data_IF_205407601641
#
_entry.id   IF_205407601641
#
_cell.length_a   1.000
_cell.length_b   1.000
_cell.length_c   1.000
_cell.angle_alpha   90.00
_cell.angle_beta   90.00
_cell.angle_gamma   90.00
#
_symmetry.space_group_name_H-M   'P 1'
#
loop_
_entity.id
_entity.type
_entity.pdbx_description
1 polymer ?
#
# COMPACT_ATOMS: atom_id res chain seq x y z
N UNK A 1 -2.81 16.81 8.54
CA UNK A 1 -1.12 17.08 8.02
C UNK A 1 -0.92 15.86 6.94
N UNK A 2 -0.26 15.43 6.31
CA UNK A 2 0.37 14.30 5.65
C UNK A 2 0.57 13.12 6.23
N UNK A 3 0.91 12.69 7.45
CA UNK A 3 1.62 11.49 8.15
C UNK A 3 -0.41 11.87 8.66
N UNK A 4 -0.97 12.21 9.09
CA UNK A 4 -2.42 11.54 9.37
C UNK A 4 -3.25 10.35 8.21
N UNK A 5 -3.14 11.61 7.04
CA UNK A 5 -3.54 10.69 5.88
C UNK A 5 -2.93 9.64 5.14
N UNK A 6 -1.28 9.46 5.78
CA UNK A 6 -0.72 8.36 5.21
C UNK A 6 -1.49 7.09 6.23
N UNK A 7 -1.31 7.54 7.74
CA UNK A 7 -2.11 6.52 8.57
C UNK A 7 -3.08 6.10 8.37
N UNK A 8 -4.10 6.94 8.01
CA UNK A 8 -5.57 6.95 7.48
C UNK A 8 -5.60 6.00 6.13
N UNK A 9 -5.01 5.75 5.50
CA UNK A 9 -4.52 5.02 3.87
C UNK A 9 -4.18 3.88 4.70
N UNK A 10 -3.15 3.89 5.48
CA UNK A 10 -2.67 2.32 5.76
C UNK A 10 -3.90 2.09 6.37
N UNK A 11 -4.22 2.23 7.78
CA UNK A 11 -5.70 1.84 8.29
C UNK A 11 -6.43 1.11 7.43
N UNK A 12 -6.81 1.86 6.38
CA UNK A 12 -7.80 1.54 5.33
C UNK A 12 -6.92 -0.09 4.64
N UNK A 13 -6.18 0.03 4.02
CA UNK A 13 -5.45 -0.93 3.41
C UNK A 13 -4.89 -2.17 4.03
N UNK A 14 -4.68 -1.71 5.07
CA UNK A 14 -3.93 -2.84 5.79
C UNK A 14 -5.06 -3.58 6.39
N UNK A 15 -6.28 -3.26 6.87
CA UNK A 15 -7.70 -4.33 6.81
C UNK A 15 -8.16 -5.12 5.75
N UNK A 16 -7.71 -4.74 4.15
CA UNK A 16 -8.21 -5.08 3.36
C UNK A 16 -7.24 -5.69 2.05
N UNK A 17 -6.16 -4.85 2.07
CA UNK A 17 -5.19 -5.39 1.08
C UNK A 17 -3.90 -5.68 1.87
N UNK A 18 -3.80 -6.24 3.03
CA UNK A 18 -2.23 -6.82 3.67
C UNK A 18 -2.27 -7.97 2.85
N UNK A 19 -0.56 -8.03 2.41
CA UNK A 19 -0.32 -9.59 1.81
C UNK A 19 -0.17 -10.95 2.99
N UNK A 20 -0.68 -12.10 3.19
CA UNK A 20 -0.35 -12.96 3.44
C UNK A 20 1.33 -12.96 4.27
N UNK A 21 1.58 -13.51 5.34
CA UNK A 21 2.75 -12.71 6.05
C UNK A 21 3.82 -13.54 5.71
N UNK A 22 4.03 -14.15 4.64
CA UNK A 22 5.56 -14.44 4.27
C UNK A 22 5.96 -14.05 3.22
N UNK A 23 5.10 -12.85 2.71
CA UNK A 23 5.27 -11.20 2.29
C UNK A 23 5.35 -10.15 2.82
N UNK A 24 5.19 -10.01 4.35
CA UNK A 24 5.11 -9.22 4.72
C UNK A 24 6.42 -8.50 5.18
N UNK A 25 6.85 -7.40 5.59
CA UNK A 25 8.06 -6.58 5.64
C UNK A 25 7.29 -5.34 6.64
N UNK A 26 8.72 -5.15 7.16
CA UNK A 26 9.03 -4.20 8.30
C UNK A 26 9.75 -3.35 7.78
N UNK A 27 9.55 -2.00 8.04
CA UNK A 27 9.92 -0.62 7.41
C UNK A 27 11.10 -0.69 8.31
N UNK A 28 12.46 0.03 7.81
CA UNK A 28 13.40 0.05 8.72
C UNK A 28 13.50 2.01 9.30
N UNK A 29 12.58 2.69 9.19
CA UNK A 29 12.14 3.71 10.04
C UNK A 29 10.62 3.66 9.69
N UNK A 30 9.73 3.00 10.74
CA UNK A 30 8.04 3.27 10.34
C UNK A 30 7.59 4.40 10.66
N UNK A 31 7.12 5.20 9.84
CA UNK A 31 5.73 5.53 10.09
C UNK A 31 5.13 6.05 11.69
N UNK A 32 4.90 6.91 12.22
CA UNK A 32 4.57 6.43 14.06
C UNK A 32 3.32 6.52 13.88
N UNK A 33 2.67 5.37 13.45
CA UNK A 33 1.01 5.76 12.97
C UNK A 33 0.14 5.32 14.05
N UNK A 34 0.49 4.77 15.08
CA UNK A 34 0.02 4.83 16.50
C UNK A 34 -0.08 6.39 17.06
N UNK A 35 0.68 7.64 16.69
CA UNK A 35 0.47 9.01 17.58
C UNK A 35 -0.01 9.48 16.26
N UNK A 36 -0.75 9.11 14.95
CA UNK A 36 -1.13 10.26 13.87
C UNK A 36 -2.56 9.39 13.89
N UNK A 37 -3.35 10.34 14.26
CA UNK A 37 -5.25 10.08 13.04
C UNK A 37 -5.31 9.39 12.44
N UNK A 38 -5.86 8.41 12.49
CA UNK A 38 -5.84 7.32 11.74
C UNK A 38 -7.51 7.00 10.95
N UNK A 39 -8.39 7.88 11.43
CA UNK A 39 -9.92 8.27 11.21
C UNK A 39 -10.07 9.40 9.93
N UNK A 40 -9.50 9.99 9.85
CA UNK A 40 -9.60 11.22 8.91
C UNK A 40 -10.32 10.49 7.05
N UNK A 41 -10.83 11.03 6.81
CA UNK A 41 -12.30 10.74 5.44
C UNK A 41 -10.70 11.12 3.94
N UNK A 42 -10.25 10.13 4.15
CA UNK A 42 -9.09 10.11 2.82
C UNK A 42 -9.15 9.08 2.08
N UNK A 43 -9.21 8.92 0.93
CA UNK A 43 -9.14 8.08 -0.11
C UNK A 43 -7.69 7.95 -0.30
N UNK A 44 -7.07 7.04 -0.58
CA UNK A 44 -6.05 6.05 -1.15
C UNK A 44 -5.90 7.02 -2.44
N UNK A 45 -4.22 7.46 -2.94
CA UNK A 45 -4.14 8.06 -4.00
C UNK A 45 -5.04 7.43 -5.50
N UNK A 46 -4.98 7.69 -6.54
CA UNK A 46 -5.37 7.38 -7.74
C UNK A 46 -4.56 5.88 -8.11
N UNK A 47 -3.70 6.16 -8.23
CA UNK A 47 -2.17 5.01 -8.61
C UNK A 47 -2.43 3.71 -7.73
N UNK A 48 -2.54 3.95 -6.18
CA UNK A 48 -2.59 2.92 -5.58
C UNK A 48 -3.91 1.88 -5.35
N UNK A 49 -4.69 3.22 -5.93
CA UNK A 49 -6.82 2.40 -6.55
C UNK A 49 -6.17 1.12 -7.52
N UNK A 50 -5.50 1.95 -8.62
CA UNK A 50 -5.54 1.13 -9.87
C UNK A 50 -4.28 -0.16 -9.71
N UNK A 51 -3.58 0.05 -8.50
CA UNK A 51 -2.83 -1.31 -8.53
C UNK A 51 -3.28 -2.22 -7.66
N UNK A 52 -4.14 -1.84 -6.35
CA UNK A 52 -5.12 -3.10 -5.69
C UNK A 52 -6.27 -3.34 -6.49
N UNK A 53 -6.49 -2.93 -7.68
CA UNK A 53 -7.54 -3.46 -8.46
C UNK A 53 -7.10 -4.61 -9.68
N UNK A 54 -5.91 -4.39 -9.69
CA UNK A 54 -5.13 -5.27 -10.44
C UNK A 54 -4.61 -6.60 -9.50
N UNK A 55 -4.96 -6.44 -8.29
CA UNK A 55 -4.63 -7.56 -7.24
C UNK A 55 -3.31 -7.17 -6.21
N UNK A 56 -2.59 -6.16 -6.34
CA UNK A 56 -1.51 -5.58 -5.80
C UNK A 56 -1.80 -5.35 -4.01
N UNK A 57 -1.25 -5.70 -3.24
CA UNK A 57 -1.11 -5.81 -1.89
C UNK A 57 -0.43 -5.27 -0.95
N UNK A 58 -0.58 -4.47 -0.01
CA UNK A 58 0.67 -3.59 0.52
C UNK A 58 1.28 -4.92 1.52
N UNK A 59 2.54 -4.72 1.95
CA UNK A 59 3.56 -6.03 2.68
C UNK A 59 3.55 -5.40 3.84
N UNK A 60 3.21 -4.74 4.52
CA UNK A 60 3.48 -3.91 5.73
C UNK A 60 3.07 -2.37 6.18
N UNK A 61 3.67 -2.00 7.53
CA UNK A 61 3.44 -0.34 7.63
C UNK A 61 4.20 0.59 6.71
N UNK A 62 3.87 1.62 6.75
CA UNK A 62 4.58 2.77 5.32
C UNK A 62 5.60 2.92 6.46
N UNK A 63 6.72 3.02 5.07
CA UNK A 63 7.99 3.42 6.01
C UNK A 63 7.94 5.19 5.71
N UNK A 64 8.40 6.20 6.75
CA UNK A 64 8.63 7.28 6.86
C UNK A 64 10.21 7.92 5.84
N UNK A 65 10.02 8.20 5.21
CA UNK A 65 11.69 8.94 4.65
C UNK A 65 11.72 10.30 5.16
N UNK A 66 12.51 10.50 6.03
CA UNK A 66 12.87 12.25 6.34
C UNK A 66 13.51 12.87 5.25
N UNK A 67 14.18 12.08 4.06
CA UNK A 67 15.09 13.30 3.12
C UNK A 67 14.02 14.25 2.33
N UNK A 68 12.66 13.23 2.29
CA UNK A 68 11.55 13.47 0.85
C UNK A 68 10.22 13.86 1.96
N UNK A 69 10.28 13.90 2.92
CA UNK A 69 9.15 14.04 4.04
C UNK A 69 7.82 13.23 3.74
N UNK A 70 8.39 12.22 3.00
CA UNK A 70 7.12 11.24 2.42
C UNK A 70 7.04 9.88 3.61
N UNK A 71 5.85 9.14 3.29
CA UNK A 71 5.36 7.96 3.02
C UNK A 71 4.90 7.04 2.30
N UNK A 72 5.98 6.24 2.85
CA UNK A 72 5.95 4.77 1.46
C UNK A 72 5.91 3.54 2.11
N UNK A 73 4.49 3.32 1.01
CA UNK A 73 3.43 2.20 1.36
C UNK A 73 4.47 1.05 0.48
N UNK A 74 5.13 -0.23 1.28
CA UNK A 74 5.76 -1.16 0.32
C UNK A 74 4.45 -2.11 0.09
N UNK A 75 4.75 -2.21 -1.89
CA UNK A 75 3.42 -3.12 -2.41
C UNK A 75 4.06 -3.88 -3.60
N UNK A 76 3.13 -5.25 -3.57
CA UNK A 76 3.81 -5.92 -4.57
C UNK A 76 2.44 -6.21 -5.17
N UNK A 77 2.48 -6.86 -6.58
CA UNK A 77 1.88 -6.97 -7.36
C UNK A 77 2.35 -8.24 -7.77
N UNK A 78 1.49 -9.55 -7.74
CA UNK A 78 2.12 -10.70 -8.62
C UNK A 78 1.48 -10.82 -9.95
N UNK A 79 2.19 -11.07 -10.87
CA UNK A 79 1.60 -11.29 -12.02
C UNK A 79 0.61 -12.93 -12.40
N UNK A 80 0.63 -13.29 -11.56
CA UNK A 80 -0.11 -14.94 -11.05
C UNK A 80 -1.44 -14.34 -10.67
N UNK A 81 -1.23 -13.07 -9.76
CA UNK A 81 -2.77 -12.62 -8.99
C UNK A 81 -3.25 -11.27 -10.06
N UNK A 82 -2.96 -11.20 -11.16
CA UNK A 82 -3.31 -10.50 -12.46
C UNK A 82 -4.89 -10.97 -12.70
N UNK A 83 -5.61 -10.27 -12.94
CA UNK A 83 -7.16 -10.58 -13.01
C UNK A 83 -7.19 -11.62 -14.82
N UNK A 84 -7.44 -12.01 -15.32
CA UNK A 84 -7.52 -12.38 -16.56
C UNK A 84 -7.63 -11.61 -17.52
N UNK A 85 -8.69 -10.68 -17.54
CA UNK A 85 -8.78 -10.08 -18.83
C UNK A 85 -7.13 -8.70 -18.63
N UNK A 86 -6.43 -8.95 -18.28
CA UNK A 86 -5.52 -8.00 -17.67
C UNK A 86 -3.56 -9.09 -17.75
N UNK A 87 -4.06 -10.32 -18.09
CA UNK A 87 -3.24 -11.28 -17.89
C UNK A 87 -2.70 -11.52 -19.36
N UNK A 88 -3.34 -11.24 -20.50
CA UNK A 88 -2.98 -11.21 -22.04
C UNK A 88 -2.10 -9.91 -22.47
N UNK A 89 -2.49 -8.92 -21.80
CA UNK A 89 -1.61 -7.66 -21.71
C UNK A 89 -0.23 -7.42 -21.37
N UNK A 90 0.12 -7.88 -20.07
CA UNK A 90 1.00 -8.05 -20.04
C UNK A 90 2.51 -9.42 -19.38
N UNK A 91 1.59 -10.57 -20.05
CA UNK A 91 2.37 -11.51 -20.24
C UNK A 91 2.38 -11.86 -22.06
N UNK A 92 2.46 -11.08 -22.61
CA UNK A 92 2.62 -11.52 -24.39
C UNK A 92 1.92 -12.46 -24.74
N UNK A 93 1.53 -12.78 -26.09
CA UNK A 93 0.62 -13.40 -26.38
C UNK A 93 1.94 -15.14 -26.80
#
# INVERSE_FOLDING_TARGET
GGGHAAASVWKQLGQRHLASIEWQVRPRLPLPIEELDGDLDVLPPALIRAYLRLGAKVLGPPAWDPDFNTADLPMMLRIGDLPARYRNHFLGS
#
